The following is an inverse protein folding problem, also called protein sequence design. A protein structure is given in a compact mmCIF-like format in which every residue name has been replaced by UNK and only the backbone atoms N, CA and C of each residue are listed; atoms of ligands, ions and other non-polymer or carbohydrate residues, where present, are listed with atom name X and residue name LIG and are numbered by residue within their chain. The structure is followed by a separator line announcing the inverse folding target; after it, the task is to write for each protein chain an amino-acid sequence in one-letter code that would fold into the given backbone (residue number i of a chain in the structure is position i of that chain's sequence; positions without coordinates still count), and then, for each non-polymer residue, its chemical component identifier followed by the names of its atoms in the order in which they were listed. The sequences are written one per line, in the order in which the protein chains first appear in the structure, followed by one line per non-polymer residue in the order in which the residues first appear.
data_IF_215368398444
#
_entry.id   IF_215368398444
#
_cell.length_a   1.000
_cell.length_b   1.000
_cell.length_c   1.000
_cell.angle_alpha   90.00
_cell.angle_beta   90.00
_cell.angle_gamma   90.00
#
_symmetry.space_group_name_H-M   'P 1'
#
loop_
_entity.id
_entity.type
_entity.pdbx_description
1 polymer ?
#
# COMPACT_ATOMS: atom_id res chain seq x y z
N UNK A 1 -83.23 -17.10 5.95
CA UNK A 1 -82.28 -17.66 7.32
C UNK A 1 -81.24 -16.75 7.01
N UNK A 2 -81.06 -15.94 8.08
CA UNK A 2 -79.72 -15.67 8.49
C UNK A 2 -78.48 -15.21 7.63
N UNK A 3 -78.74 -13.80 7.29
CA UNK A 3 -77.61 -13.15 7.80
C UNK A 3 -76.86 -12.89 9.56
N UNK A 4 -75.69 -12.80 9.75
CA UNK A 4 -74.91 -11.76 9.29
C UNK A 4 -73.99 -11.89 10.18
N UNK A 5 -72.50 -11.19 9.96
CA UNK A 5 -71.29 -11.16 10.85
C UNK A 5 -70.04 -10.82 10.84
N UNK A 6 -70.65 -9.29 9.67
CA UNK A 6 -68.68 -8.34 8.99
C UNK A 6 -69.13 -7.60 10.02
N UNK A 7 -68.19 -7.38 10.99
CA UNK A 7 -67.93 -6.14 12.29
C UNK A 7 -66.85 -6.58 12.39
N UNK A 8 -65.85 -5.65 11.83
CA UNK A 8 -65.56 -4.16 11.96
C UNK A 8 -64.17 -4.08 12.78
N UNK A 9 -63.34 -3.05 12.33
CA UNK A 9 -62.36 -2.14 13.34
C UNK A 9 -61.08 -2.95 13.27
N UNK A 10 -59.95 -2.61 13.10
CA UNK A 10 -59.37 -0.70 13.03
C UNK A 10 -58.23 -0.57 12.78
N UNK A 11 -58.01 0.63 11.90
CA UNK A 11 -56.58 0.68 11.31
C UNK A 11 -55.39 0.73 12.40
N UNK A 12 -54.31 0.16 11.85
CA UNK A 12 -52.94 0.21 12.49
C UNK A 12 -52.02 0.57 11.63
N UNK A 13 -51.83 1.62 11.66
CA UNK A 13 -50.10 1.96 10.91
C UNK A 13 -49.72 1.07 10.43
N UNK A 14 -49.93 1.87 8.81
CA UNK A 14 -48.86 1.48 7.46
C UNK A 14 -48.04 2.34 8.05
N UNK A 15 -47.21 3.02 9.00
CA UNK A 15 -46.47 3.77 9.38
C UNK A 15 -45.33 3.57 9.95
N UNK A 16 -43.95 3.01 9.10
CA UNK A 16 -42.85 2.22 10.58
C UNK A 16 -41.68 1.26 9.98
N UNK A 17 -41.57 1.54 8.43
CA UNK A 17 -40.42 0.81 7.59
C UNK A 17 -39.97 1.79 6.43
N UNK A 18 -40.62 2.08 5.50
CA UNK A 18 -40.27 2.92 4.95
C UNK A 18 -39.11 4.28 4.91
N UNK A 19 -38.65 4.57 5.99
CA UNK A 19 -37.43 5.97 6.22
C UNK A 19 -36.26 5.45 7.07
N UNK A 20 -36.02 4.47 6.57
CA UNK A 20 -34.34 3.72 7.02
C UNK A 20 -33.77 3.41 5.63
N UNK A 21 -34.00 4.01 4.82
CA UNK A 21 -33.02 4.11 3.78
C UNK A 21 -32.44 5.89 3.63
N UNK A 22 -31.26 5.57 4.52
CA UNK A 22 -30.45 7.21 4.72
C UNK A 22 -30.47 8.17 3.66
N UNK A 23 -31.77 8.99 4.14
CA UNK A 23 -31.27 10.51 3.72
C UNK A 23 -30.07 11.32 4.22
N UNK A 24 -29.02 10.55 3.64
CA UNK A 24 -27.72 11.32 3.91
C UNK A 24 -27.40 12.51 3.63
N UNK A 25 -28.13 14.04 4.01
CA UNK A 25 -28.21 14.96 3.85
C UNK A 25 -26.61 15.38 3.38
N UNK A 26 -27.09 15.87 1.93
CA UNK A 26 -26.17 16.27 1.15
C UNK A 26 -25.31 17.36 2.01
N UNK A 27 -24.04 17.01 2.74
CA UNK A 27 -22.82 18.60 3.15
C UNK A 27 -22.67 18.40 2.36
N UNK A 28 -22.84 19.79 1.16
CA UNK A 28 -21.96 20.94 0.47
C UNK A 28 -20.42 20.50 1.21
N UNK A 29 -19.73 19.65 0.60
CA UNK A 29 -18.29 20.01 1.02
C UNK A 29 -17.68 21.50 0.47
N UNK A 30 -17.33 22.02 0.88
CA UNK A 30 -16.71 24.04 0.40
C UNK A 30 -15.41 23.32 -0.19
N UNK A 31 -15.20 23.81 -1.27
CA UNK A 31 -14.21 23.67 -1.70
C UNK A 31 -12.82 24.29 -0.74
N UNK A 32 -11.64 23.42 -1.29
CA UNK A 32 -10.46 23.65 -0.21
C UNK A 32 -9.96 25.27 -0.35
N UNK A 33 -9.63 25.61 0.85
CA UNK A 33 -9.26 27.26 0.76
C UNK A 33 -7.62 27.54 -0.08
N UNK A 34 -7.00 26.34 0.45
CA UNK A 34 -5.85 25.95 0.16
C UNK A 34 -5.55 24.74 -0.66
N UNK A 35 -5.32 25.39 -1.77
CA UNK A 35 -5.16 24.03 -3.19
C UNK A 35 -4.04 23.32 -2.91
N UNK A 36 -4.29 21.74 -3.62
CA UNK A 36 -2.90 21.27 -3.80
C UNK A 36 -1.89 21.00 -4.34
N UNK A 37 -1.77 22.08 -5.20
CA UNK A 37 -0.44 22.90 -5.60
C UNK A 37 0.22 23.83 -5.12
N UNK A 38 -0.07 23.72 -3.77
CA UNK A 38 0.53 24.87 -3.26
C UNK A 38 1.74 24.06 -2.75
N UNK A 39 3.11 25.28 -3.02
CA UNK A 39 4.28 24.68 -2.88
C UNK A 39 4.99 23.93 -1.32
N UNK A 40 4.31 24.68 -0.45
CA UNK A 40 4.40 24.24 1.50
C UNK A 40 3.59 22.97 1.22
N UNK A 41 2.98 22.24 0.56
CA UNK A 41 2.89 20.76 0.60
C UNK A 41 3.85 19.52 0.03
N UNK A 42 4.45 18.77 0.70
CA UNK A 42 5.45 17.96 0.70
C UNK A 42 4.61 16.73 -0.20
N UNK A 43 4.94 16.57 -1.00
CA UNK A 43 4.68 14.77 -1.79
C UNK A 43 5.80 13.69 -1.75
N UNK A 44 5.27 12.46 -0.90
CA UNK A 44 6.25 11.46 -0.99
C UNK A 44 5.11 10.50 -1.60
N UNK A 45 6.36 8.98 -2.11
CA UNK A 45 5.60 8.37 -3.61
C UNK A 45 5.33 9.07 -4.87
N UNK A 46 4.53 8.20 -5.45
CA UNK A 46 4.04 8.69 -6.91
C UNK A 46 2.77 9.43 -7.11
N UNK A 47 2.84 10.78 -7.54
CA UNK A 47 2.37 11.57 -8.01
C UNK A 47 1.50 11.69 -9.34
N UNK A 48 0.15 12.03 -9.63
CA UNK A 48 -0.03 13.32 -10.88
C UNK A 48 -0.81 14.43 -10.45
N UNK A 49 -0.46 15.08 -11.51
CA UNK A 49 -1.99 16.80 -11.28
C UNK A 49 -2.62 16.45 -11.87
N UNK A 50 -3.59 17.00 -11.61
CA UNK A 50 -5.08 16.58 -12.23
C UNK A 50 -5.88 17.79 -12.08
N UNK A 51 -5.62 18.68 -12.86
CA UNK A 51 -6.62 20.40 -12.51
C UNK A 51 -5.88 21.00 -10.96
N UNK A 52 -6.66 21.27 -10.64
CA UNK A 52 -6.50 21.66 -8.84
C UNK A 52 -5.85 20.67 -7.85
N UNK A 53 -6.04 19.73 -8.23
CA UNK A 53 -5.94 18.36 -7.37
C UNK A 53 -4.52 17.45 -7.84
N UNK A 54 -4.36 16.45 -6.67
CA UNK A 54 -2.83 15.95 -6.92
C UNK A 54 -3.65 14.16 -6.72
N UNK A 55 -3.19 13.41 -7.38
CA UNK A 55 -3.79 12.14 -7.56
C UNK A 55 -2.73 10.72 -7.54
N UNK A 56 -3.07 9.84 -6.68
CA UNK A 56 -1.83 8.97 -6.52
C UNK A 56 -3.11 7.57 -6.30
N UNK A 57 -2.21 6.23 -6.38
CA UNK A 57 -2.91 5.34 -6.15
C UNK A 57 -1.61 3.91 -5.68
N UNK A 58 -0.64 4.16 -6.10
CA UNK A 58 0.58 3.35 -5.24
C UNK A 58 -0.17 3.58 -3.68
N UNK A 59 0.63 2.55 -2.79
CA UNK A 59 -0.06 2.59 -1.22
C UNK A 59 1.74 3.08 -0.60
N UNK A 60 1.40 3.62 0.79
CA UNK A 60 2.59 4.44 1.28
C UNK A 60 2.71 6.08 0.44
N UNK A 61 1.83 6.20 -0.26
CA UNK A 61 1.64 7.52 -1.12
C UNK A 61 1.42 8.68 0.17
N UNK A 62 1.97 9.83 0.27
CA UNK A 62 1.60 10.34 1.27
C UNK A 62 1.82 11.81 1.06
N UNK A 63 0.83 12.94 1.54
CA UNK A 63 1.02 13.81 1.21
C UNK A 63 1.38 14.67 3.15
N UNK A 64 2.79 15.54 2.79
CA UNK A 64 3.18 16.46 4.51
C UNK A 64 2.79 17.71 4.08
N UNK A 65 2.67 18.15 5.19
CA UNK A 65 2.55 19.95 5.91
C UNK A 65 2.89 20.43 6.76
N UNK A 66 3.60 21.28 7.66
CA UNK A 66 3.57 21.98 8.51
C UNK A 66 2.09 23.57 8.97
N UNK A 67 1.60 22.97 9.91
CA UNK A 67 0.83 24.09 10.30
C UNK A 67 1.02 24.73 11.97
N UNK A 68 0.66 25.93 11.73
CA UNK A 68 0.56 26.57 13.44
C UNK A 68 -0.91 26.95 13.60
N UNK A 69 -1.66 26.14 14.59
CA UNK A 69 -2.57 26.65 15.16
C UNK A 69 -2.41 28.20 15.82
N UNK A 70 -3.41 28.60 16.49
CA UNK A 70 -3.30 29.50 17.93
C UNK A 70 -3.31 28.98 18.67
N UNK A 71 -3.32 29.47 19.83
CA UNK A 71 -2.63 29.00 21.09
C UNK A 71 -3.70 27.98 21.68
N UNK A 72 -4.81 28.35 21.33
CA UNK A 72 -6.04 27.62 22.08
C UNK A 72 -6.44 26.45 21.11
N UNK A 73 -5.64 26.15 19.92
CA UNK A 73 -5.68 24.62 19.41
C UNK A 73 -6.74 25.28 17.68
N UNK A 74 -7.04 24.64 17.45
CA UNK A 74 -7.72 24.39 16.14
C UNK A 74 -8.57 23.50 15.17
N UNK A 75 -8.97 23.24 14.25
CA UNK A 75 -9.10 22.10 13.24
C UNK A 75 -8.75 22.69 12.11
N UNK A 76 -8.42 21.98 11.22
CA UNK A 76 -8.76 21.96 9.58
C UNK A 76 -9.62 20.52 9.04
N UNK A 77 -10.21 20.87 7.76
CA UNK A 77 -10.32 19.72 7.36
C UNK A 77 -9.21 19.56 5.95
N UNK A 78 -8.78 18.35 5.72
CA UNK A 78 -8.47 17.59 4.63
C UNK A 78 -9.82 17.44 3.30
N UNK A 79 -9.28 17.96 2.33
CA UNK A 79 -10.37 17.53 1.71
C UNK A 79 -9.79 16.71 0.55
N UNK A 80 -11.03 15.70 -0.11
CA UNK A 80 -10.00 14.47 -0.92
C UNK A 80 -11.71 13.48 -1.31
N UNK A 81 -10.96 13.19 -2.48
CA UNK A 81 -11.71 11.75 -2.67
C UNK A 81 -10.76 10.36 -2.43
N UNK A 82 -11.50 9.29 -2.19
CA UNK A 82 -10.42 8.54 -2.49
C UNK A 82 -11.48 7.02 -2.29
N UNK A 83 -11.98 5.99 -3.20
CA UNK A 83 -12.09 5.09 -3.65
C UNK A 83 -11.86 3.79 -3.08
N UNK A 84 -12.64 3.14 -2.06
CA UNK A 84 -11.73 1.67 -1.87
C UNK A 84 -10.50 1.44 -1.37
N UNK A 85 -10.20 3.02 -0.33
CA UNK A 85 -9.66 3.39 -0.06
C UNK A 85 -8.93 3.33 1.37
N UNK A 86 -7.64 3.22 2.17
CA UNK A 86 -7.42 3.37 3.49
C UNK A 86 -6.95 4.33 3.71
N UNK A 87 -6.79 5.19 4.75
CA UNK A 87 -6.00 6.45 4.20
C UNK A 87 -5.52 6.45 6.41
N UNK A 88 -4.36 7.01 6.57
CA UNK A 88 -4.12 7.42 7.86
C UNK A 88 -3.62 8.82 7.53
N UNK A 89 -4.31 9.70 8.74
CA UNK A 89 -3.82 11.11 9.60
C UNK A 89 -3.52 10.73 10.17
N UNK A 90 -1.68 11.46 10.32
CA UNK A 90 -1.12 11.59 11.75
C UNK A 90 -0.96 12.95 11.93
N UNK A 91 -0.90 12.98 13.25
CA UNK A 91 -0.41 14.63 13.52
C UNK A 91 0.39 14.42 14.57
N UNK A 92 1.76 14.92 14.65
CA UNK A 92 2.38 15.39 15.08
C UNK A 92 2.60 16.63 16.47
N UNK A 93 2.73 16.88 16.88
CA UNK A 93 2.57 17.97 17.87
C UNK A 93 3.32 18.88 18.22
N UNK A 94 3.56 19.84 18.47
CA UNK A 94 4.61 20.74 19.31
C UNK A 94 5.33 20.14 20.50
N UNK A 95 4.64 19.29 21.12
CA UNK A 95 4.95 18.60 22.32
C UNK A 95 5.25 16.97 21.92
N UNK A 96 5.95 16.96 20.53
CA UNK A 96 5.65 15.39 20.39
C UNK A 96 5.54 14.37 20.90
N UNK A 97 4.06 15.00 20.67
CA UNK A 97 2.98 13.89 21.00
C UNK A 97 2.28 13.59 19.47
N UNK A 98 1.86 12.00 19.51
CA UNK A 98 1.54 11.74 18.03
C UNK A 98 0.23 11.54 18.34
N UNK A 99 -1.06 11.98 17.02
CA UNK A 99 -2.24 11.50 16.90
C UNK A 99 -2.30 10.61 15.53
N UNK A 100 -3.49 9.86 15.84
CA UNK A 100 -3.44 9.33 14.29
C UNK A 100 -5.14 8.69 14.20
N UNK A 101 -5.46 8.98 12.89
CA UNK A 101 -6.79 8.14 12.32
C UNK A 101 -6.45 7.59 11.23
N UNK A 102 -7.65 6.50 10.90
CA UNK A 102 -8.10 5.62 9.94
C UNK A 102 -8.83 6.51 9.58
N UNK A 103 -9.00 6.32 8.05
CA UNK A 103 -10.07 7.25 7.25
C UNK A 103 -10.29 6.12 5.81
N UNK A 104 -11.58 5.47 6.12
CA UNK A 104 -11.96 5.05 4.85
C UNK A 104 -12.96 4.78 4.07
N UNK A 105 -12.42 5.03 2.18
CA UNK A 105 -13.28 5.46 1.24
C UNK A 105 -14.39 4.46 1.02
N UNK A 106 -15.51 5.05 0.36
CA UNK A 106 -16.33 4.75 -0.12
C UNK A 106 -16.13 3.39 -0.86
N UNK A 107 -17.08 2.34 -0.98
CA UNK A 107 -16.86 1.49 -1.32
C UNK A 107 -17.66 1.56 -2.92
N UNK A 108 -18.13 2.69 -3.48
CA UNK A 108 -18.70 2.73 -5.05
C UNK A 108 -18.62 4.25 -4.77
N UNK A 109 -18.01 4.62 -5.83
CA UNK A 109 -17.45 6.24 -6.70
C UNK A 109 -19.05 7.17 -5.91
N UNK A 110 -18.87 7.59 -5.59
CA UNK A 110 -19.21 9.03 -5.32
C UNK A 110 -18.82 10.25 -5.93
N UNK A 111 -19.87 10.73 -6.69
CA UNK A 111 -19.09 12.14 -7.66
C UNK A 111 -19.04 13.28 -6.23
N UNK A 112 -18.95 12.88 -5.17
CA UNK A 112 -18.76 14.53 -4.02
C UNK A 112 -17.44 14.03 -3.22
N UNK A 113 -16.95 15.57 -2.92
CA UNK A 113 -15.59 15.28 -2.28
C UNK A 113 -15.96 15.09 -0.95
N UNK A 114 -14.47 14.85 -0.17
CA UNK A 114 -14.99 14.27 1.00
C UNK A 114 -14.20 15.38 2.30
N UNK A 115 -14.21 15.20 3.20
CA UNK A 115 -14.10 16.12 4.06
C UNK A 115 -13.40 15.62 5.34
N UNK A 116 -12.12 15.05 5.90
CA UNK A 116 -11.88 14.34 7.13
C UNK A 116 -11.24 15.77 7.99
N UNK A 117 -12.24 15.75 9.30
CA UNK A 117 -11.64 16.64 10.10
C UNK A 117 -10.64 16.44 11.11
N UNK A 118 -9.09 17.48 11.17
CA UNK A 118 -8.05 17.25 11.91
C UNK A 118 -7.83 17.87 13.00
N UNK A 119 -8.45 17.86 14.29
CA UNK A 119 -8.03 18.51 15.56
C UNK A 119 -6.28 19.00 15.24
N UNK A 120 -5.88 19.95 15.79
CA UNK A 120 -4.95 20.91 16.12
C UNK A 120 -4.48 21.07 17.42
N UNK A 121 -3.67 21.14 18.07
CA UNK A 121 -3.24 21.59 19.32
C UNK A 121 -2.59 23.04 18.69
N UNK A 122 -2.08 24.27 19.80
CA UNK A 122 -2.11 25.21 19.83
C UNK A 122 -0.60 24.73 19.27
N UNK A 123 0.22 26.03 18.48
CA UNK A 123 1.40 25.90 18.25
C UNK A 123 2.02 25.10 16.54
N UNK A 124 3.35 24.51 16.13
CA UNK A 124 3.43 23.94 15.30
C UNK A 124 3.32 22.54 15.44
N UNK A 125 2.44 22.07 14.38
CA UNK A 125 2.26 20.63 13.68
C UNK A 125 2.81 19.98 13.13
N UNK A 126 3.49 19.36 12.55
CA UNK A 126 3.24 18.32 11.70
C UNK A 126 2.47 17.42 10.90
N UNK A 127 1.27 17.74 9.75
CA UNK A 127 0.08 16.64 9.23
C UNK A 127 1.17 16.20 8.36
N UNK A 128 0.53 14.39 8.48
CA UNK A 128 0.74 13.59 7.27
C UNK A 128 -0.69 12.66 6.76
N UNK A 129 -1.11 13.21 5.63
CA UNK A 129 -1.85 12.40 5.48
C UNK A 129 -1.45 11.18 4.02
N UNK A 130 -1.39 10.04 4.48
CA UNK A 130 -0.90 8.76 3.53
C UNK A 130 -2.15 7.50 3.29
N UNK A 131 -1.72 7.14 2.10
CA UNK A 131 -2.49 6.39 1.39
C UNK A 131 -1.85 4.60 1.86
N UNK A 132 -2.96 4.24 2.73
CA UNK A 132 -2.00 3.00 3.59
C UNK A 132 -2.34 1.07 2.96
N UNK A 133 -3.32 1.52 1.73
CA UNK A 133 -3.81 0.57 0.92
C UNK A 133 -3.63 0.46 -0.80
N UNK A 134 -3.35 -0.61 -1.28
CA UNK A 134 -3.19 -0.68 -2.86
C UNK A 134 -3.86 -0.27 -3.59
N UNK A 135 -3.77 0.38 -4.70
CA UNK A 135 -4.91 0.21 -6.37
C UNK A 135 -5.39 -0.82 -6.13
N UNK A 136 -6.54 -1.21 -5.64
CA UNK A 136 -7.99 -1.83 -6.05
C UNK A 136 -8.86 -1.52 -6.56
N UNK A 137 -9.62 -2.01 -7.87
CA UNK A 137 -9.40 -3.33 -8.32
C UNK A 137 -9.08 -3.27 -9.72
N UNK A 138 -7.54 -3.39 -9.62
CA UNK A 138 -7.50 -3.22 -10.92
C UNK A 138 -6.12 -4.18 -11.17
N UNK A 139 -5.81 -5.59 -11.59
CA UNK A 139 -4.90 -6.37 -11.19
C UNK A 139 -4.22 -7.32 -10.73
N UNK A 140 -4.77 -8.67 -10.22
CA UNK A 140 -5.03 -9.44 -10.50
C UNK A 140 -6.55 -9.67 -9.68
N UNK A 141 -7.46 -10.09 -10.76
CA UNK A 141 -9.09 -10.61 -10.14
C UNK A 141 -9.86 -9.61 -9.47
N UNK A 142 -10.87 -10.50 -9.07
CA UNK A 142 -12.48 -10.10 -9.47
C UNK A 142 -12.19 -8.47 -8.87
N UNK A 143 -13.01 -7.72 -9.74
CA UNK A 143 -13.14 -6.22 -9.87
C UNK A 143 -12.42 -5.45 -11.02
N UNK A 144 -12.22 -6.26 -11.73
CA UNK A 144 -11.48 -5.35 -13.22
C UNK A 144 -12.69 -4.33 -14.04
N UNK A 145 -14.42 -4.20 -13.23
CA UNK A 145 -15.34 -4.01 -13.49
C UNK A 145 -15.55 -2.64 -12.90
N UNK A 146 -14.77 -2.40 -11.53
CA UNK A 146 -14.94 -1.80 -10.64
C UNK A 146 -14.22 -0.44 -11.11
N UNK A 147 -13.70 0.92 -10.86
CA UNK A 147 -12.68 1.67 -11.09
C UNK A 147 -12.02 1.47 -10.20
N UNK A 148 -10.63 1.95 -10.35
CA UNK A 148 -9.59 1.85 -9.58
C UNK A 148 -9.29 2.56 -7.90
N UNK A 149 -8.97 2.25 -6.96
CA UNK A 149 -8.69 3.07 -5.67
C UNK A 149 -7.59 4.09 -5.56
N UNK A 150 -7.94 4.72 -6.64
CA UNK A 150 -7.63 5.89 -6.46
C UNK A 150 -7.58 7.21 -5.53
N UNK A 151 -6.39 7.79 -5.11
CA UNK A 151 -7.21 9.19 -4.01
C UNK A 151 -6.15 10.49 -4.86
N UNK A 152 -7.85 10.92 -4.56
CA UNK A 152 -7.36 12.60 -5.13
C UNK A 152 -7.51 13.71 -3.89
N UNK A 153 -6.24 14.43 -3.59
CA UNK A 153 -6.00 15.47 -3.06
C UNK A 153 -6.36 16.55 -3.42
N UNK A 154 -7.35 17.59 -2.55
CA UNK A 154 -7.65 18.68 -3.45
C UNK A 154 -7.04 19.79 -2.79
N UNK A 155 -6.60 19.53 -0.87
CA UNK A 155 -6.28 20.47 -0.49
C UNK A 155 -6.98 20.28 0.95
N UNK A 156 -6.43 21.26 2.12
CA UNK A 156 -6.65 22.12 3.28
C UNK A 156 -8.17 23.22 3.34
N UNK A 157 -8.61 23.02 4.34
CA UNK A 157 -9.55 24.26 4.63
C UNK A 157 -9.65 24.30 5.78
N UNK A 158 -8.94 25.55 6.88
CA UNK A 158 -9.11 25.59 8.00
C UNK A 158 -10.73 25.22 8.71
N UNK A 159 -11.05 25.22 9.77
CA UNK A 159 -12.15 25.57 10.70
C UNK A 159 -11.88 26.62 11.86
N UNK A 160 -12.33 27.40 12.15
CA UNK A 160 -13.27 27.86 13.48
C UNK A 160 -11.67 29.08 13.77
N UNK A 161 -10.67 28.51 13.98
CA UNK A 161 -9.88 29.35 14.07
C UNK A 161 -8.47 30.04 12.93
N UNK A 162 -7.63 30.57 13.27
CA UNK A 162 -6.37 31.18 12.36
C UNK A 162 -5.61 30.04 12.30
N UNK A 163 -5.51 29.87 10.91
CA UNK A 163 -4.10 28.70 10.40
C UNK A 163 -3.46 28.85 9.46
N UNK A 164 -2.04 28.78 9.63
CA UNK A 164 -1.15 29.67 9.22
C UNK A 164 0.01 28.14 8.91
N UNK A 165 -0.38 27.79 6.97
CA UNK A 165 0.36 26.95 6.75
C UNK A 165 1.95 27.34 6.51
N UNK A 166 2.57 26.77 7.12
CA UNK A 166 4.23 27.18 7.15
C UNK A 166 4.94 25.73 6.10
N UNK A 167 6.18 26.22 5.95
CA UNK A 167 7.39 25.57 4.75
C UNK A 167 7.09 24.65 4.97
N UNK A 168 6.98 23.65 3.64
CA UNK A 168 7.05 22.27 3.39
C UNK A 168 8.13 21.56 4.01
N UNK A 169 7.87 20.65 5.16
CA UNK A 169 8.80 19.49 6.32
C UNK A 169 10.22 19.65 5.17
N UNK A 170 11.03 18.99 6.36
CA UNK A 170 11.88 19.11 5.32
C UNK A 170 12.12 16.87 4.82
N UNK A 171 12.30 16.88 3.35
CA UNK A 171 12.63 15.78 3.28
C UNK A 171 13.72 15.05 3.95
N UNK A 172 13.39 13.84 3.93
CA UNK A 172 14.30 12.73 4.78
C UNK A 172 15.58 12.21 3.72
N UNK A 173 16.77 12.59 4.30
CA UNK A 173 17.93 11.84 3.58
C UNK A 173 17.97 10.53 2.89
N UNK A 174 17.05 9.58 3.66
CA UNK A 174 17.38 8.53 3.42
C UNK A 174 15.97 8.03 2.44
N UNK A 175 16.02 7.82 1.52
CA UNK A 175 14.45 6.68 0.58
C UNK A 175 14.96 5.24 -0.03
N UNK A 176 14.11 4.68 0.50
CA UNK A 176 13.44 3.18 0.24
C UNK A 176 12.28 3.08 -0.97
N UNK A 177 12.62 2.42 -1.80
CA UNK A 177 11.59 1.79 -2.91
C UNK A 177 11.24 0.51 -2.68
N UNK A 178 10.01 0.15 -2.27
CA UNK A 178 9.80 -1.82 -2.55
C UNK A 178 8.72 -1.65 -3.45
N UNK A 179 9.53 -3.22 -4.89
CA UNK A 179 8.30 -3.64 -5.08
C UNK A 179 8.27 -4.60 -4.37
N UNK A 180 6.72 -5.44 -4.16
CA UNK A 180 6.07 -6.30 -3.62
C UNK A 180 4.78 -7.00 -4.08
N UNK A 181 4.54 -8.23 -3.71
CA UNK A 181 2.59 -8.51 -3.71
C UNK A 181 2.25 -8.35 -2.31
N UNK A 182 1.79 -9.02 -2.09
CA UNK A 182 0.81 -9.41 -0.84
C UNK A 182 1.44 -8.72 0.31
N UNK A 183 2.48 -9.77 0.78
CA UNK A 183 3.18 -9.67 1.79
C UNK A 183 3.81 -8.39 2.19
N UNK A 184 4.94 -8.01 0.76
CA UNK A 184 5.46 -6.78 1.46
C UNK A 184 4.71 -5.49 1.37
N UNK A 185 3.34 -5.59 1.23
CA UNK A 185 1.83 -4.41 1.39
C UNK A 185 1.39 -4.35 2.52
N UNK A 186 1.57 -5.69 3.11
CA UNK A 186 0.99 -5.68 4.48
C UNK A 186 -0.44 -6.39 4.18
N UNK A 187 -0.96 -6.91 3.36
CA UNK A 187 -2.15 -7.20 3.09
C UNK A 187 -2.59 -7.99 4.24
N UNK A 188 -3.88 -8.03 4.55
CA UNK A 188 -4.53 -8.46 5.54
C UNK A 188 -3.98 -8.72 7.28
N UNK A 189 -3.00 -7.63 7.29
CA UNK A 189 -2.00 -7.13 8.53
C UNK A 189 -2.69 -6.97 9.37
N UNK A 190 -3.99 -6.22 9.73
CA UNK A 190 -5.12 -6.31 10.54
C UNK A 190 -6.00 -6.74 10.79
N UNK A 191 -6.65 -7.64 9.55
CA UNK A 191 -7.64 -8.79 9.14
C UNK A 191 -7.28 -10.23 10.52
N UNK A 192 -8.50 -10.05 11.33
CA UNK A 192 -8.24 -11.70 12.08
C UNK A 192 -8.55 -12.71 11.15
N UNK A 193 -7.86 -14.36 11.47
CA UNK A 193 -7.82 -15.59 11.12
C UNK A 193 -9.16 -15.92 11.20
N UNK A 194 -10.43 -15.59 11.44
CA UNK A 194 -11.52 -15.76 11.47
C UNK A 194 -12.74 -15.39 10.46
N UNK A 195 -12.02 -14.42 9.53
CA UNK A 195 -12.71 -13.79 8.59
C UNK A 195 -12.76 -14.68 7.54
N UNK A 196 -13.76 -14.88 6.68
CA UNK A 196 -14.11 -15.69 5.91
C UNK A 196 -13.51 -14.94 4.46
N UNK A 197 -13.06 -16.38 3.66
CA UNK A 197 -12.44 -15.91 2.69
C UNK A 197 -13.24 -14.36 1.54
N UNK A 198 -14.46 -14.90 1.59
CA UNK A 198 -15.52 -13.87 0.86
C UNK A 198 -15.01 -12.67 1.48
N UNK A 199 -15.35 -12.05 2.88
CA UNK A 199 -15.24 -10.95 3.56
C UNK A 199 -13.46 -9.99 3.44
N UNK A 200 -12.54 -11.55 3.74
CA UNK A 200 -11.62 -10.77 3.66
C UNK A 200 -11.12 -10.38 2.10
N UNK A 201 -11.31 -10.81 1.33
CA UNK A 201 -11.64 -10.35 -0.60
C UNK A 201 -12.45 -9.37 -0.54
N UNK A 202 -13.58 -9.06 0.10
CA UNK A 202 -14.70 -7.80 -0.40
C UNK A 202 -13.76 -6.54 0.49
N UNK A 203 -13.11 -6.85 1.66
CA UNK A 203 -12.89 -5.94 2.37
C UNK A 203 -11.27 -5.97 2.90
N UNK A 204 -10.61 -6.82 2.33
CA UNK A 204 -9.22 -6.67 2.44
C UNK A 204 -8.44 -5.39 2.57
N UNK A 205 -8.80 -4.73 1.95
CA UNK A 205 -8.16 -2.67 1.49
C UNK A 205 -8.88 -1.93 2.74
N UNK A 206 -9.41 -2.35 3.63
CA UNK A 206 -9.59 -2.07 4.97
C UNK A 206 -8.88 -2.69 6.29
N UNK A 207 -8.24 -3.90 5.94
CA UNK A 207 -7.43 -4.61 6.90
C UNK A 207 -6.03 -4.04 5.84
N UNK A 208 -5.53 -4.05 5.26
CA UNK A 208 -4.17 -3.61 5.02
C UNK A 208 -3.87 -2.16 5.14
N UNK A 209 -2.45 -2.17 5.44
CA UNK A 209 -1.72 -1.12 5.58
C UNK A 209 0.29 -1.61 5.58
N UNK A 210 0.39 -0.78 4.63
CA UNK A 210 2.03 -0.48 4.25
C UNK A 210 2.75 0.25 5.35
N UNK A 211 2.10 0.86 6.09
CA UNK A 211 2.86 1.15 7.58
C UNK A 211 3.08 0.25 8.32
N UNK A 212 1.99 -0.56 8.48
CA UNK A 212 2.43 -1.68 9.48
C UNK A 212 3.11 -2.80 8.92
N UNK A 213 3.57 -2.88 7.11
CA UNK A 213 3.93 -3.90 6.65
C UNK A 213 5.62 -3.94 7.20
N UNK A 214 5.99 -5.09 6.76
CA UNK A 214 7.77 -5.13 7.48
C UNK A 214 8.35 -3.89 6.67
N UNK A 215 7.91 -3.52 5.28
CA UNK A 215 8.83 -2.16 4.78
C UNK A 215 8.46 -0.79 5.79
N UNK A 216 7.08 -0.98 6.59
CA UNK A 216 6.82 0.19 6.74
C UNK A 216 7.62 0.31 8.35
N UNK A 217 7.77 -1.10 8.78
CA UNK A 217 8.99 -0.82 9.85
C UNK A 217 10.29 -0.63 9.82
N UNK A 218 10.61 -1.22 8.90
CA UNK A 218 12.42 -0.68 7.98
C UNK A 218 12.41 0.85 8.21
N UNK A 219 11.54 1.27 7.15
CA UNK A 219 11.88 2.92 6.56
C UNK A 219 11.31 4.02 7.93
N UNK A 220 10.56 3.68 8.92
CA UNK A 220 10.65 3.75 10.48
C UNK A 220 12.29 3.68 11.40
N UNK A 221 12.25 3.09 11.44
CA UNK A 221 13.69 2.73 11.88
C UNK A 221 15.34 3.10 11.09
N UNK A 222 14.91 3.35 9.79
CA UNK A 222 16.12 4.05 9.48
C UNK A 222 15.77 5.01 8.96
N UNK A 223 14.87 5.87 9.29
CA UNK A 223 14.22 7.36 9.07
C UNK A 223 14.45 7.77 7.44
N UNK A 224 13.47 6.74 6.56
CA UNK A 224 13.90 6.73 5.68
C UNK A 224 12.51 7.28 4.92
N UNK A 225 12.28 7.72 3.40
CA UNK A 225 11.25 8.08 2.60
C UNK A 225 10.63 6.68 1.97
N UNK A 226 9.20 6.46 2.05
CA UNK A 226 8.95 5.03 1.47
C UNK A 226 8.43 5.25 0.38
N UNK A 227 8.26 4.69 -0.89
CA UNK A 227 8.00 4.37 -2.15
C UNK A 227 7.72 2.75 -2.22
N UNK A 228 6.10 2.97 -2.34
CA UNK A 228 5.55 1.33 -2.32
C UNK A 228 4.84 0.93 -3.84
N UNK A 229 5.39 0.00 -4.72
CA UNK A 229 4.52 -0.36 -5.33
C UNK A 229 4.34 -1.70 -5.27
N UNK A 230 3.06 -2.05 -4.81
CA UNK A 230 2.80 -3.59 -4.75
C UNK A 230 1.62 -3.60 -4.63
N UNK A 231 1.48 -4.91 -5.53
CA UNK A 231 -0.37 -5.29 -5.44
C UNK A 231 -0.52 -6.63 -5.30
N UNK A 232 -1.64 -7.34 -4.43
CA UNK A 232 -1.92 -8.30 -3.85
C UNK A 232 -1.70 -9.55 -5.02
N UNK A 233 -1.03 -10.56 -4.67
CA UNK A 233 -1.01 -11.77 -6.08
C UNK A 233 0.25 -11.37 -7.20
N UNK A 234 0.55 -10.33 -7.45
CA UNK A 234 1.25 -10.32 -8.12
C UNK A 234 2.71 -10.50 -8.69
N UNK A 235 3.06 -11.32 -9.37
CA UNK A 235 4.33 -11.84 -9.57
C UNK A 235 5.20 -11.01 -11.03
N UNK A 236 6.17 -11.73 -11.13
CA UNK A 236 7.10 -11.05 -12.11
C UNK A 236 6.60 -11.87 -13.34
N UNK A 237 6.49 -12.99 -13.73
CA UNK A 237 6.52 -14.14 -14.79
C UNK A 237 4.63 -13.98 -14.78
N UNK A 238 3.85 -14.65 -13.57
CA UNK A 238 2.82 -14.91 -13.86
C UNK A 238 1.95 -14.58 -12.45
N UNK A 239 0.80 -14.25 -12.39
CA UNK A 239 0.19 -13.99 -11.24
C UNK A 239 -0.31 -15.21 -10.29
N UNK A 240 -0.85 -14.65 -9.08
CA UNK A 240 -1.22 -16.24 -8.43
C UNK A 240 -2.49 -16.47 -8.55
N UNK A 241 -2.70 -17.57 -9.30
CA UNK A 241 -3.33 -18.66 -9.36
C UNK A 241 -4.40 -19.21 -8.57
N UNK A 242 -4.17 -18.87 -7.36
CA UNK A 242 -5.23 -19.73 -6.19
C UNK A 242 -6.50 -19.34 -5.44
N UNK A 243 -7.27 -18.71 -6.45
CA UNK A 243 -8.55 -18.50 -6.98
C UNK A 243 -9.11 -18.13 -8.14
N UNK A 244 -10.41 -18.13 -8.37
CA UNK A 244 -10.59 -17.40 -9.79
C UNK A 244 -10.74 -16.53 -9.78
N UNK A 245 -10.63 -15.57 -8.25
CA UNK A 245 -10.44 -14.27 -8.14
C UNK A 245 -9.08 -13.65 -8.52
N UNK A 246 -7.96 -14.52 -8.80
CA UNK A 246 -7.38 -13.30 -9.66
C UNK A 246 -6.46 -13.15 -11.10
N UNK A 247 -8.02 -13.00 -12.03
CA UNK A 247 -7.38 -12.35 -13.47
C UNK A 247 -6.91 -11.53 -13.40
N UNK A 248 -5.64 -11.60 -14.16
CA UNK A 248 -5.53 -10.55 -14.63
C UNK A 248 -3.79 -10.59 -15.35
N UNK A 249 -3.25 -10.39 -16.28
CA UNK A 249 -2.08 -10.42 -17.71
C UNK A 249 -1.41 -9.81 -17.11
N UNK A 250 -1.38 -8.59 -16.85
CA UNK A 250 0.00 -7.56 -16.44
C UNK A 250 0.48 -7.99 -15.15
N UNK A 251 2.16 -8.21 -14.96
CA UNK A 251 2.80 -8.34 -14.04
C UNK A 251 3.03 -7.45 -13.75
N UNK A 252 4.46 -7.65 -12.13
CA UNK A 252 5.20 -6.48 -11.97
C UNK A 252 5.99 -5.49 -13.21
N UNK A 253 6.30 -6.18 -14.12
CA UNK A 253 7.62 -5.56 -15.12
C UNK A 253 6.64 -5.06 -15.58
N UNK A 254 5.23 -5.37 -15.96
CA UNK A 254 4.08 -3.97 -16.63
C UNK A 254 4.35 -2.71 -16.08
N UNK A 255 4.03 -3.15 -14.07
CA UNK A 255 3.71 -1.94 -13.87
C UNK A 255 5.06 -1.04 -13.31
N UNK A 256 5.97 -1.62 -13.39
CA UNK A 256 7.04 -1.03 -12.79
C UNK A 256 7.39 0.40 -13.13
N UNK A 257 7.78 0.54 -14.55
CA UNK A 257 7.45 1.89 -15.07
C UNK A 257 6.03 2.96 -14.67
N UNK A 258 5.24 2.27 -13.91
CA UNK A 258 3.94 3.56 -14.48
C UNK A 258 4.09 4.58 -12.74
N UNK A 259 3.71 5.49 -13.02
CA UNK A 259 3.04 6.73 -12.48
C UNK A 259 2.34 6.37 -11.37
N UNK A 260 0.64 6.07 -12.07
CA UNK A 260 -0.08 5.43 -11.33
C UNK A 260 -0.18 4.25 -11.53
N UNK A 261 -0.53 3.36 -11.09
CA UNK A 261 -0.97 1.73 -11.25
C UNK A 261 -2.16 2.08 -12.31
N UNK A 262 -3.19 2.74 -12.24
CA UNK A 262 -4.16 3.30 -13.30
C UNK A 262 -4.03 3.67 -14.61
N UNK A 263 -3.33 4.21 -14.69
CA UNK A 263 -2.46 5.13 -16.06
C UNK A 263 -1.50 4.66 -16.57
N UNK A 264 -1.30 4.38 -18.05
CA UNK A 264 0.12 3.77 -18.73
C UNK A 264 1.27 4.70 -18.27
N UNK A 265 1.18 6.05 -17.63
CA UNK A 265 1.93 7.37 -17.82
C UNK A 265 2.98 6.89 -17.31
N UNK A 266 4.65 6.81 -17.65
CA UNK A 266 5.92 6.56 -17.34
C UNK A 266 6.23 7.27 -15.99
N UNK A 267 6.90 6.52 -14.91
CA UNK A 267 7.31 7.29 -13.85
C UNK A 267 8.32 8.11 -14.63
N UNK A 268 8.96 9.41 -14.23
CA UNK A 268 10.16 10.18 -14.34
C UNK A 268 11.05 10.53 -13.00
N UNK A 269 11.84 9.30 -12.26
CA UNK A 269 12.53 9.31 -11.36
C UNK A 269 12.92 11.02 -10.88
N UNK A 270 12.81 11.66 -10.47
CA UNK A 270 13.55 13.40 -10.27
C UNK A 270 14.73 12.60 -8.98
N UNK A 271 14.52 11.43 -8.52
CA UNK A 271 15.65 10.84 -7.18
C UNK A 271 15.80 9.33 -7.11
N UNK A 272 16.35 9.23 -7.08
CA UNK A 272 16.93 7.55 -6.97
C UNK A 272 16.92 7.20 -5.66
N UNK A 273 16.19 5.56 -5.08
CA UNK A 273 16.23 5.19 -3.96
C UNK A 273 17.55 4.72 -3.29
N UNK A 274 18.00 4.72 -2.13
CA UNK A 274 19.34 4.62 -1.73
C UNK A 274 19.11 3.06 -1.60
N UNK A 275 17.61 2.42 -1.30
CA UNK A 275 17.67 0.90 -1.27
C UNK A 275 16.54 0.64 -2.07
N UNK A 276 16.32 -0.18 -3.18
CA UNK A 276 15.33 -0.78 -3.41
C UNK A 276 15.54 -2.30 -3.00
N UNK A 277 13.95 -2.56 -2.53
CA UNK A 277 13.99 -3.84 -2.17
C UNK A 277 12.92 -4.66 -3.19
N UNK A 278 12.96 -5.65 -3.69
CA UNK A 278 12.42 -6.75 -4.21
C UNK A 278 11.71 -7.94 -3.74
N UNK A 279 10.71 -8.24 -2.95
CA UNK A 279 10.07 -8.93 -2.82
C UNK A 279 8.95 -9.45 -3.70
N UNK A 280 9.27 -10.24 -4.68
CA UNK A 280 8.73 -10.75 -5.46
C UNK A 280 9.28 -12.23 -5.97
N UNK A 281 8.31 -12.71 -6.55
CA UNK A 281 8.51 -14.53 -6.59
C UNK A 281 7.52 -14.85 -6.22
N UNK A 282 6.76 -15.23 -4.78
CA UNK A 282 6.25 -15.95 -4.39
C UNK A 282 4.63 -16.31 -4.88
N UNK A 283 4.25 -15.46 -5.50
CA UNK A 283 2.76 -15.45 -6.34
C UNK A 283 3.36 -15.98 -7.48
N UNK A 284 4.16 -16.06 -8.10
CA UNK A 284 4.80 -16.88 -9.39
C UNK A 284 4.75 -18.61 -9.47
N UNK A 285 4.84 -18.76 -8.08
CA UNK A 285 4.56 -20.25 -7.59
C UNK A 285 3.90 -20.90 -7.13
N UNK A 286 2.88 -20.09 -6.39
CA UNK A 286 1.01 -19.73 -6.21
C UNK A 286 0.29 -20.66 -7.17
N UNK A 287 0.57 -21.80 -7.78
CA UNK A 287 -0.56 -22.01 -8.43
C UNK A 287 -1.40 -23.29 -8.39
N UNK A 288 -2.55 -22.90 -8.33
CA UNK A 288 -3.26 -24.17 -7.38
C UNK A 288 -3.86 -25.03 -9.18
N UNK A 289 -3.59 -26.11 -9.18
CA UNK A 289 -3.33 -26.82 -10.39
C UNK A 289 -2.75 -26.41 -11.69
N UNK A 290 -2.47 -25.36 -11.54
CA UNK A 290 -1.52 -24.93 -12.66
C UNK A 290 0.17 -24.84 -12.85
N UNK A 291 0.85 -24.57 -13.98
CA UNK A 291 2.31 -25.20 -14.03
C UNK A 291 3.01 -24.46 -13.33
N UNK A 292 3.54 -24.35 -12.50
CA UNK A 292 5.37 -23.48 -11.63
C UNK A 292 5.96 -23.13 -13.44
N UNK A 293 6.31 -21.90 -12.85
CA UNK A 293 7.69 -21.53 -14.12
C UNK A 293 8.79 -22.44 -14.01
N UNK A 294 9.22 -22.76 -15.28
CA UNK A 294 10.69 -23.25 -15.95
C UNK A 294 11.83 -22.37 -15.04
N UNK A 295 12.71 -23.10 -14.39
CA UNK A 295 13.76 -21.68 -13.82
C UNK A 295 14.12 -20.93 -14.55
N UNK A 296 14.88 -21.75 -15.95
CA UNK A 296 15.28 -20.82 -17.14
C UNK A 296 14.59 -19.68 -17.48
N UNK A 297 13.29 -19.29 -17.54
CA UNK A 297 12.19 -18.73 -18.14
C UNK A 297 12.32 -17.72 -16.93
N UNK A 298 11.84 -17.99 -15.34
CA UNK A 298 11.64 -17.20 -14.19
C UNK A 298 12.89 -16.70 -14.24
N UNK A 299 14.36 -17.29 -14.16
CA UNK A 299 15.50 -16.07 -14.15
C UNK A 299 15.74 -14.94 -15.14
N UNK A 300 14.99 -15.51 -16.48
CA UNK A 300 15.52 -14.75 -17.82
C UNK A 300 14.47 -13.08 -17.12
N UNK A 301 12.91 -13.65 -17.19
CA UNK A 301 12.07 -12.11 -16.44
C UNK A 301 12.52 -11.27 -15.40
N UNK A 302 12.80 -12.22 -14.52
CA UNK A 302 13.51 -11.61 -12.71
C UNK A 302 14.73 -10.41 -13.44
N UNK A 303 15.51 -10.89 -14.06
CA UNK A 303 16.51 -10.51 -15.15
C UNK A 303 16.24 -9.29 -15.63
N UNK A 304 15.39 -9.20 -16.69
CA UNK A 304 14.40 -8.28 -17.25
C UNK A 304 14.02 -6.98 -16.19
N UNK A 305 13.32 -7.70 -15.59
CA UNK A 305 13.45 -6.30 -14.19
C UNK A 305 13.87 -5.51 -13.41
N UNK A 306 15.02 -6.22 -12.84
CA UNK A 306 16.33 -6.25 -12.53
C UNK A 306 17.52 -5.15 -13.34
N UNK A 307 17.30 -5.45 -14.62
CA UNK A 307 17.86 -4.71 -15.64
C UNK A 307 17.19 -3.51 -16.11
N UNK A 308 15.44 -3.31 -16.02
CA UNK A 308 14.50 -2.28 -16.31
C UNK A 308 15.02 -1.27 -14.96
N UNK A 309 15.36 -1.68 -13.71
CA UNK A 309 15.26 -0.82 -12.65
C UNK A 309 16.89 -0.26 -12.67
N UNK A 310 17.95 -1.14 -13.49
CA UNK A 310 19.17 -0.39 -13.12
C UNK A 310 19.04 0.90 -14.22
N UNK A 311 18.63 0.05 -15.54
CA UNK A 311 18.57 1.37 -16.73
C UNK A 311 17.32 2.87 -16.52
N UNK A 312 16.83 2.64 -15.21
CA UNK A 312 15.90 3.75 -14.65
C UNK A 312 17.22 4.57 -13.85
N UNK A 313 17.95 4.21 -12.90
CA UNK A 313 18.73 4.11 -11.54
C UNK A 313 20.00 4.52 -12.03
N UNK A 314 20.32 3.73 -13.13
CA UNK A 314 22.09 3.75 -13.38
C UNK A 314 22.60 5.29 -14.06
N UNK A 315 21.90 5.92 -14.71
CA UNK A 315 22.67 7.17 -14.75
C UNK A 315 22.79 8.24 -13.92
N UNK A 316 22.27 7.83 -12.48
CA UNK A 316 22.85 8.58 -11.22
C UNK A 316 24.62 8.70 -10.70
N UNK A 317 25.02 9.30 -10.68
CA UNK A 317 26.56 9.47 -10.27
C UNK A 317 26.64 8.51 -8.91
N UNK A 318 25.58 8.05 -8.26
CA UNK A 318 26.17 6.78 -6.70
C UNK A 318 25.45 5.73 -6.48
N UNK A 319 26.03 5.36 -5.97
CA UNK A 319 25.89 3.48 -5.38
C UNK A 319 23.80 3.36 -5.44
N UNK A 320 23.55 2.70 -6.39
CA UNK A 320 22.28 1.62 -5.75
C UNK A 320 22.50 0.34 -4.88
N UNK A 321 21.31 -0.03 -3.85
CA UNK A 321 21.53 -0.99 -3.48
C UNK A 321 20.38 -1.65 -3.25
N UNK A 322 20.22 -3.02 -4.11
CA UNK A 322 18.88 -3.61 -4.31
C UNK A 322 19.20 -4.89 -3.61
N UNK A 323 17.95 -5.10 -2.88
CA UNK A 323 18.03 -6.31 -1.95
C UNK A 323 16.77 -6.92 -2.29
N UNK A 324 16.85 -8.17 -3.22
CA UNK A 324 15.77 -9.46 -3.66
C UNK A 324 15.87 -10.13 -2.14
N UNK A 325 14.71 -9.75 -1.92
CA UNK A 325 13.65 -10.88 -0.21
C UNK A 325 12.93 -11.65 -0.77
N UNK A 326 13.72 -12.73 -0.50
CA UNK A 326 12.33 -14.24 -0.31
C UNK A 326 11.86 -14.55 0.85
N UNK A 327 10.87 -15.54 0.93
CA UNK A 327 10.31 -16.11 1.87
C UNK A 327 9.47 -15.27 2.81
N UNK A 328 9.36 -15.52 3.87
CA UNK A 328 8.46 -14.54 4.93
C UNK A 328 7.13 -15.52 4.78
N UNK A 329 6.93 -16.77 5.10
CA UNK A 329 6.54 -18.24 4.90
C UNK A 329 6.36 -18.68 6.71
N UNK A 330 5.21 -19.50 7.30
CA UNK A 330 5.61 -20.45 8.16
C UNK A 330 5.51 -22.06 7.76
N UNK A 331 6.15 -22.45 8.59
CA UNK A 331 6.35 -24.04 8.01
C UNK A 331 5.01 -25.05 8.10
N UNK A 332 3.63 -24.08 8.31
CA UNK A 332 2.52 -24.99 7.84
C UNK A 332 1.99 -24.45 6.64
N UNK A 333 2.87 -23.46 6.02
CA UNK A 333 2.56 -22.59 4.68
C UNK A 333 2.90 -24.05 3.43
N UNK A 334 3.55 -25.10 3.74
CA UNK A 334 3.99 -26.16 2.77
C UNK A 334 2.87 -27.01 2.93
N UNK A 335 1.98 -27.32 4.20
CA UNK A 335 1.05 -28.48 4.58
C UNK A 335 -0.27 -28.32 3.86
N UNK A 336 -0.53 -27.00 3.63
CA UNK A 336 -2.13 -26.61 3.45
C UNK A 336 -2.27 -27.15 1.52
N UNK A 337 -1.18 -27.17 1.10
CA UNK A 337 -1.22 -27.47 -0.15
C UNK A 337 0.48 -27.73 -1.05
N UNK A 338 0.46 -28.84 -1.12
CA UNK A 338 1.91 -29.10 -1.61
C UNK A 338 2.34 -28.29 -3.20
N UNK A 339 3.79 -27.26 -2.80
CA UNK A 339 4.35 -26.80 -3.63
C UNK A 339 4.25 -25.18 -3.82
N UNK A 340 3.22 -24.98 -2.57
CA UNK A 340 2.76 -23.24 -2.51
C UNK A 340 3.16 -22.57 -1.35
N UNK A 341 4.13 -23.02 -0.47
CA UNK A 341 4.96 -22.68 0.55
C UNK A 341 5.33 -21.21 -0.10
N UNK A 342 5.50 -20.03 0.25
CA UNK A 342 6.07 -18.58 0.60
C UNK A 342 7.94 -19.03 -0.13
N UNK A 343 8.51 -20.16 0.47
CA UNK A 343 9.79 -20.24 0.57
C UNK A 343 10.07 -20.68 -0.94
N UNK A 344 9.06 -21.70 -1.58
CA UNK A 344 9.34 -22.53 -2.66
C UNK A 344 9.84 -22.00 -3.83
N UNK A 345 9.54 -20.22 -3.95
CA UNK A 345 10.33 -19.51 -5.19
C UNK A 345 11.57 -18.97 -4.32
N UNK A 346 12.26 -19.12 -3.33
CA UNK A 346 13.71 -18.70 -3.04
C UNK A 346 14.72 -19.20 -3.33
N UNK A 347 15.12 -20.61 -3.45
CA UNK A 347 16.06 -21.01 -4.99
C UNK A 347 16.16 -20.35 -6.04
N UNK A 348 14.90 -20.00 -6.79
CA UNK A 348 14.60 -19.64 -8.14
C UNK A 348 15.09 -18.12 -8.14
N UNK A 349 14.49 -17.38 -6.87
CA UNK A 349 14.96 -15.44 -6.66
C UNK A 349 16.92 -15.92 -6.39
N UNK A 350 16.63 -16.57 -5.70
CA UNK A 350 19.02 -16.89 -5.55
C UNK A 350 19.57 -16.72 -7.00
N UNK A 351 19.01 -17.76 -7.45
CA UNK A 351 19.52 -17.97 -8.69
C UNK A 351 19.32 -17.23 -10.01
N UNK A 352 18.29 -16.35 -9.90
CA UNK A 352 17.91 -15.26 -11.15
C UNK A 352 19.12 -14.12 -10.21
N UNK A 353 19.16 -13.60 -9.04
CA UNK A 353 19.75 -12.81 -8.40
C UNK A 353 21.50 -13.02 -8.79
N UNK A 354 21.87 -14.42 -8.49
CA UNK A 354 23.32 -14.73 -8.78
C UNK A 354 24.13 -14.59 -10.32
N UNK A 355 22.73 -15.08 -10.85
CA UNK A 355 22.69 -14.51 -12.47
C UNK A 355 22.90 -13.62 -13.20
N UNK A 356 22.29 -12.52 -12.71
CA UNK A 356 21.96 -10.80 -12.27
C UNK A 356 23.35 -10.41 -12.08
N UNK A 357 24.04 -10.67 -11.01
CA UNK A 357 25.35 -10.79 -10.48
C UNK A 357 26.68 -10.59 -11.84
N UNK A 358 26.39 -11.95 -11.90
CA UNK A 358 27.16 -12.50 -13.08
C UNK A 358 27.12 -11.72 -14.35
N UNK A 359 25.86 -10.79 -14.78
CA UNK A 359 26.03 -10.08 -16.27
C UNK A 359 26.25 -9.07 -15.76
N UNK A 360 26.23 -8.40 -14.54
CA UNK A 360 26.19 -7.03 -14.52
C UNK A 360 28.09 -6.84 -14.65
N UNK A 361 28.94 -7.13 -14.43
CA UNK A 361 30.21 -7.04 -14.61
C UNK A 361 30.61 -6.68 -16.19
N UNK A 362 29.55 -7.57 -16.91
CA UNK A 362 29.64 -7.39 -18.34
C UNK A 362 29.57 -5.73 -19.08
N UNK A 363 29.04 -4.89 -18.11
CA UNK A 363 27.85 -3.43 -18.61
C UNK A 363 28.79 -2.66 -18.02
N UNK A 364 29.41 -1.49 -18.69
CA UNK A 364 29.99 -0.26 -18.09
C UNK A 364 29.04 0.54 -17.30
N UNK A 365 27.64 0.18 -17.34
CA UNK A 365 26.72 1.53 -16.58
C UNK A 365 26.64 0.66 -15.40
N UNK A 366 27.18 -0.22 -14.74
CA UNK A 366 26.54 -1.32 -13.72
C UNK A 366 27.62 -1.24 -12.50
N UNK A 367 28.65 -0.03 -11.96
CA UNK A 367 30.08 -0.09 -11.39
C UNK A 367 29.51 0.47 -9.99
N UNK A 368 28.50 0.95 -10.27
CA UNK A 368 27.33 2.02 -8.85
C UNK A 368 26.34 0.99 -8.40
N UNK A 369 26.29 -0.49 -9.02
CA UNK A 369 25.13 -1.49 -8.41
C UNK A 369 25.72 -2.32 -7.36
N UNK A 370 25.08 -2.68 -6.30
CA UNK A 370 25.03 -3.44 -5.57
C UNK A 370 23.85 -4.11 -5.27
N UNK A 371 23.88 -5.52 -5.55
CA UNK A 371 22.52 -6.34 -5.42
C UNK A 371 23.14 -8.09 -4.37
N UNK A 372 21.78 -7.99 -3.57
CA UNK A 372 22.12 -8.48 -2.11
C UNK A 372 21.18 -9.69 -2.38
N UNK A 373 20.90 -10.99 -2.04
CA UNK A 373 19.78 -11.45 -1.97
C UNK A 373 19.78 -11.99 -0.37
N UNK A 374 18.36 -11.67 0.32
CA UNK A 374 18.18 -12.33 1.59
C UNK A 374 16.64 -12.95 1.70
N UNK A 375 17.05 -14.21 2.45
CA UNK A 375 15.74 -15.33 2.55
C UNK A 375 15.73 -14.85 4.11
N UNK A 376 14.05 -14.73 4.25
CA UNK A 376 13.70 -14.70 5.39
C UNK A 376 12.62 -16.22 5.73
N UNK A 377 13.81 -17.18 6.62
CA UNK A 377 13.42 -18.52 6.70
C UNK A 377 11.93 -18.78 7.04
N UNK A 378 11.39 -20.34 6.18
CA UNK A 378 10.29 -20.42 6.69
C UNK A 378 9.96 -21.76 7.72
N UNK A 379 10.67 -21.84 8.32
CA UNK A 379 10.92 -23.34 9.22
C UNK A 379 10.70 -22.74 10.31
N UNK A 380 9.82 -21.44 11.00
CA UNK A 380 9.35 -21.56 12.34
C UNK A 380 10.30 -20.13 12.87
N UNK A 381 11.68 -20.05 12.71
CA UNK A 381 13.09 -19.40 13.30
C UNK A 381 12.14 -17.90 13.43
N UNK A 382 11.57 -17.25 12.40
CA UNK A 382 11.14 -15.90 12.13
C UNK A 382 9.60 -15.91 12.89
N UNK A 383 8.54 -16.64 11.59
CA UNK A 383 7.51 -16.59 11.83
C UNK A 383 6.90 -17.85 12.55
N UNK A 384 6.74 -18.06 13.48
CA UNK A 384 6.60 -19.02 14.72
C UNK A 384 5.50 -19.94 14.52
N UNK A 385 4.08 -19.24 14.81
CA UNK A 385 3.08 -19.85 14.78
C UNK A 385 1.60 -19.03 14.00
N UNK A 386 0.97 -19.51 14.61
CA UNK A 386 -0.62 -19.13 14.24
C UNK A 386 -0.90 -17.73 14.45
N UNK A 387 -0.63 -17.31 15.76
CA UNK A 387 -0.45 -15.92 16.05
C UNK A 387 0.25 -14.60 15.27
N UNK A 388 1.30 -15.38 14.31
CA UNK A 388 1.74 -14.32 13.61
C UNK A 388 1.25 -14.17 12.02
N UNK A 389 0.19 -14.81 11.95
CA UNK A 389 -0.67 -14.40 11.00
C UNK A 389 -2.36 -13.93 11.03
N UNK A 390 -2.57 -13.46 10.55
CA UNK A 390 -3.83 -12.99 10.17
C UNK A 390 -5.08 -13.16 9.15
N UNK A 391 -5.98 -12.52 8.41
CA UNK A 391 -6.48 -13.32 7.33
C UNK A 391 -5.90 -13.69 6.30
N UNK A 392 -6.31 -14.69 5.61
CA UNK A 392 -5.75 -15.49 4.28
C UNK A 392 -4.79 -16.14 4.72
N UNK A 393 -4.13 -16.25 6.23
CA UNK A 393 -3.08 -16.66 6.24
C UNK A 393 -1.79 -15.91 5.81
N UNK A 394 -1.75 -14.53 5.87
CA UNK A 394 -0.80 -13.59 5.68
C UNK A 394 -0.42 -12.94 6.86
N UNK A 395 1.04 -12.89 7.13
CA UNK A 395 1.37 -12.17 8.25
C UNK A 395 0.52 -11.15 8.78
N UNK A 396 0.59 -10.55 10.03
CA UNK A 396 -0.44 -9.90 11.11
C UNK A 396 0.55 -8.74 11.04
N UNK A 397 0.36 -7.25 12.24
CA UNK A 397 1.37 -6.91 12.55
C UNK A 397 2.35 -7.64 13.52
N UNK A 398 2.27 -8.46 14.39
CA UNK A 398 2.99 -9.45 14.94
C UNK A 398 4.52 -9.87 13.79
N UNK A 399 3.49 -10.90 13.11
CA UNK A 399 4.17 -10.93 11.90
C UNK A 399 5.29 -9.97 10.97
N UNK A 400 4.77 -9.60 10.42
CA UNK A 400 5.35 -8.18 9.77
C UNK A 400 6.77 -7.59 10.87
N UNK A 401 6.12 -7.09 12.12
CA UNK A 401 7.54 -6.35 12.66
C UNK A 401 8.66 -7.36 13.04
N UNK A 402 8.02 -8.99 13.05
CA UNK A 402 9.43 -9.93 13.12
C UNK A 402 10.04 -10.06 11.50
N UNK A 403 9.42 -9.87 10.64
CA UNK A 403 9.90 -9.43 9.61
C UNK A 403 11.16 -8.75 9.47
N UNK A 404 10.76 -7.76 9.92
CA UNK A 404 11.69 -6.44 9.68
C UNK A 404 12.78 -6.17 10.75
N UNK A 405 12.13 -6.79 11.85
CA UNK A 405 13.40 -7.20 13.11
C UNK A 405 14.54 -8.33 12.83
N UNK A 406 14.84 -9.37 11.75
CA UNK A 406 14.79 -9.66 10.91
C UNK A 406 15.74 -9.15 10.31
N UNK A 407 15.36 -8.59 9.36
CA UNK A 407 16.09 -8.09 8.18
C UNK A 407 17.22 -6.86 8.14
N UNK A 408 16.80 -5.95 9.17
CA UNK A 408 17.17 -4.69 9.88
C UNK A 408 18.48 -4.54 9.85
N UNK A 409 19.28 -5.25 10.70
CA UNK A 409 20.52 -5.59 10.61
C UNK A 409 21.13 -6.10 9.31
N UNK A 410 20.99 -6.81 8.34
CA UNK A 410 21.38 -7.14 7.42
C UNK A 410 21.34 -5.56 6.24
N UNK A 411 20.16 -5.35 6.38
CA UNK A 411 20.02 -3.72 5.62
C UNK A 411 20.63 -2.83 6.16
N UNK A 412 20.89 -2.73 7.51
CA UNK A 412 22.10 -1.61 8.10
C UNK A 412 23.36 -1.59 8.07
N UNK A 413 23.55 -3.35 7.68
CA UNK A 413 25.15 -3.50 7.27
C UNK A 413 25.52 -3.49 5.85
N UNK A 414 24.62 -3.82 4.58
CA UNK A 414 24.62 -3.31 3.30
C UNK A 414 24.81 -2.20 3.03
N UNK A 415 24.04 -1.51 3.81
CA UNK A 415 23.43 0.62 3.55
C UNK A 415 24.89 1.28 4.17
N UNK A 416 25.66 0.70 5.33
CA UNK A 416 26.45 1.35 6.20
C UNK A 416 25.42 2.60 6.66
N UNK A 417 24.30 2.09 7.14
CA UNK A 417 23.66 2.65 7.95
C UNK A 417 23.60 3.11 9.46
#
# INVERSE_FOLDING_TARGET
MGLPGIVGLSAFAVLGVAVALGLWLRQEVLPPEIHALDGRFRYEGRWQSAGRAKIADWPCTAVHFNVEADPGGGSLALVFRALRTRLAVTVHGPDGSRQSWDVFGPWTQLPWLREQRVPLRGGNSTVTFRKLSSPRPFGTGWGGWLEPSVWEFHGIRPIGSSLRLQPAPRRRRRRIELLADGVGLGDCVEGSPDLSVAASLAFSWQHQSCEASFIGHVAEALDAELDVQALSGIGIMQNAQTEAYFSGRETMLSYWSRRLQSDDSTHQPHRRPDLLIVNLGSSDFQQHGGKQPHNVTFRTVYNKLLHAVVSTYGGFLSNLTIAAVCGMGAPSDGEKERGTSRCTACPYVQEAVDYFKGSLDLHADAWNVEVHYLEVPCDGTVLRAVEDFGCLGLPNRRGQRRIAEFLLPWLRTILHW
#
